data_IF_688975450811
#
_entry.id   IF_688975450811
#
_cell.length_a   1.000
_cell.length_b   1.000
_cell.length_c   1.000
_cell.angle_alpha   90.00
_cell.angle_beta   90.00
_cell.angle_gamma   90.00
#
_symmetry.space_group_name_H-M   'P 1'
#
loop_
_entity.id
_entity.type
_entity.pdbx_description
1 polymer ?
#
# COMPACT_ATOMS: atom_id res chain seq x y z
N UNK A 1 -11.45 -44.79 -3.27
CA UNK A 1 -11.66 -44.26 -2.06
C UNK A 1 -10.07 -43.68 -1.77
N UNK A 2 -9.51 -42.28 -2.76
CA UNK A 2 -8.32 -41.91 -3.22
C UNK A 2 -8.76 -40.53 -1.80
N UNK A 3 -7.59 -40.97 -0.62
CA UNK A 3 -7.07 -39.76 -0.19
C UNK A 3 -7.05 -38.75 -0.99
N UNK A 4 -7.23 -37.63 -1.08
CA UNK A 4 -6.52 -36.06 -1.41
C UNK A 4 -5.62 -35.59 -0.18
N UNK A 5 -4.10 -35.35 -0.39
CA UNK A 5 -3.28 -34.72 0.40
C UNK A 5 -3.81 -33.36 0.58
N UNK A 6 -4.27 -32.90 1.95
CA UNK A 6 -4.51 -31.71 2.67
C UNK A 6 -2.92 -30.96 3.03
N UNK A 7 -2.29 -30.35 1.51
CA UNK A 7 -1.26 -29.20 1.81
C UNK A 7 -1.47 -28.12 2.00
N UNK A 8 -1.05 -27.80 2.90
CA UNK A 8 -1.21 -26.35 3.39
C UNK A 8 0.45 -26.13 3.14
N UNK A 9 0.73 -26.20 1.75
CA UNK A 9 1.66 -24.89 1.48
C UNK A 9 1.78 -23.86 1.81
N UNK A 10 2.82 -23.88 2.46
CA UNK A 10 3.14 -22.07 3.44
C UNK A 10 3.17 -21.46 1.85
N UNK A 11 2.45 -21.07 1.47
CA UNK A 11 2.51 -20.11 -0.06
C UNK A 11 3.31 -19.11 0.20
N UNK A 12 4.93 -18.72 -0.05
CA UNK A 12 5.91 -17.94 -0.04
C UNK A 12 5.50 -16.48 -0.34
N UNK A 13 5.24 -15.94 0.71
CA UNK A 13 3.64 -14.39 0.19
C UNK A 13 3.02 -14.33 1.23
N UNK A 14 2.50 -14.75 1.39
CA UNK A 14 1.02 -14.99 2.46
C UNK A 14 1.84 -15.01 3.90
N UNK A 15 2.72 -15.45 4.45
CA UNK A 15 3.36 -15.26 5.44
C UNK A 15 3.18 -13.65 6.01
N UNK A 16 3.64 -12.68 5.76
CA UNK A 16 3.93 -11.56 5.69
C UNK A 16 2.03 -11.22 5.82
N UNK A 17 1.60 -10.94 4.91
CA UNK A 17 -0.20 -10.62 5.24
C UNK A 17 -0.64 -11.28 6.82
N UNK A 18 -0.49 -12.49 6.73
CA UNK A 18 -1.22 -12.91 8.31
C UNK A 18 -0.72 -12.40 9.25
N UNK A 19 0.46 -12.37 9.22
CA UNK A 19 1.61 -11.51 10.50
C UNK A 19 0.85 -9.88 10.98
N UNK A 20 0.46 -9.10 9.93
CA UNK A 20 0.09 -7.82 9.98
C UNK A 20 -0.76 -8.01 11.25
N UNK A 21 -1.06 -6.58 12.07
CA UNK A 21 -1.67 -6.94 13.42
C UNK A 21 -2.20 -5.24 13.18
N UNK A 22 -3.23 -4.64 13.82
CA UNK A 22 -4.32 -3.52 13.45
C UNK A 22 -2.94 -2.11 13.60
N UNK A 23 -2.14 -2.59 15.02
CA UNK A 23 -1.21 -1.50 15.34
C UNK A 23 -0.29 -1.74 14.41
N UNK A 24 0.03 -2.24 13.27
CA UNK A 24 0.83 -2.19 12.06
C UNK A 24 0.56 -1.18 10.86
N UNK A 25 -0.79 -1.17 10.93
CA UNK A 25 -1.49 0.25 9.85
C UNK A 25 -0.54 1.64 9.77
N UNK A 26 -0.01 2.05 10.44
CA UNK A 26 0.82 2.93 10.64
C UNK A 26 2.10 2.81 9.59
N UNK A 27 2.59 1.57 9.69
CA UNK A 27 3.91 1.52 9.64
C UNK A 27 3.32 0.64 7.64
N UNK A 28 2.08 0.11 7.74
CA UNK A 28 1.70 0.20 6.39
C UNK A 28 1.86 1.44 5.08
N UNK A 29 0.99 2.22 6.12
CA UNK A 29 0.39 3.32 5.27
C UNK A 29 2.10 4.41 4.37
N UNK A 30 2.67 4.57 5.54
CA UNK A 30 4.26 5.02 5.43
C UNK A 30 4.86 4.40 4.17
N UNK A 31 4.97 3.36 4.76
CA UNK A 31 5.60 2.44 3.53
C UNK A 31 5.53 2.43 1.92
N UNK A 32 4.03 1.82 1.65
CA UNK A 32 3.17 2.56 0.83
C UNK A 32 3.89 3.65 0.42
N UNK A 33 3.49 5.42 1.12
CA UNK A 33 4.04 5.99 0.28
C UNK A 33 5.33 6.19 -0.12
N UNK A 34 6.52 5.61 0.70
CA UNK A 34 7.61 5.29 0.18
C UNK A 34 7.90 4.83 -0.51
N UNK A 35 7.39 3.50 -0.84
CA UNK A 35 7.74 2.72 -1.57
C UNK A 35 6.99 2.88 -3.12
N UNK A 36 5.88 3.51 -3.22
CA UNK A 36 5.50 4.07 -4.71
C UNK A 36 6.42 5.43 -4.66
N UNK A 37 6.50 6.21 -4.09
CA UNK A 37 7.42 7.89 -4.25
C UNK A 37 8.76 6.57 -4.65
N UNK A 38 9.52 6.26 -4.35
CA UNK A 38 10.51 5.48 -4.86
C UNK A 38 10.56 5.29 -5.94
N UNK A 39 9.55 4.30 -6.59
CA UNK A 39 9.10 3.82 -7.91
C UNK A 39 8.47 5.08 -9.12
N UNK A 40 8.26 6.29 -8.80
CA UNK A 40 7.99 7.42 -9.38
C UNK A 40 9.12 8.14 -9.49
N UNK A 41 10.02 8.37 -8.29
CA UNK A 41 10.85 9.29 -8.91
C UNK A 41 12.30 8.38 -9.32
N UNK A 42 12.12 7.32 -9.25
CA UNK A 42 13.17 6.42 -10.14
C UNK A 42 13.20 6.27 -11.73
N UNK A 43 14.61 6.11 -12.26
CA UNK A 43 14.66 5.89 -13.96
C UNK A 43 13.86 4.94 -14.40
N UNK A 44 13.17 4.13 -14.01
CA UNK A 44 12.39 2.86 -14.34
C UNK A 44 11.08 3.84 -14.55
N UNK A 45 10.61 4.69 -14.10
CA UNK A 45 9.00 5.18 -14.19
C UNK A 45 9.56 6.43 -15.80
N UNK A 46 8.33 5.37 -17.08
CA UNK A 46 9.07 6.23 -18.13
C UNK A 46 8.08 7.28 -18.03
N UNK A 47 7.62 8.14 -17.41
CA UNK A 47 6.60 9.52 -17.29
C UNK A 47 5.41 9.20 -18.16
N UNK A 48 5.25 8.38 -19.39
CA UNK A 48 4.12 7.81 -20.09
C UNK A 48 4.10 6.95 -20.78
N UNK A 49 3.40 6.12 -21.30
CA UNK A 49 3.05 5.07 -22.49
C UNK A 49 2.90 3.66 -21.30
N UNK A 50 2.28 4.24 -20.35
CA UNK A 50 2.44 3.23 -19.10
C UNK A 50 1.65 1.93 -19.51
N UNK A 51 2.17 0.69 -18.76
CA UNK A 51 1.61 -0.40 -19.53
C UNK A 51 1.38 -1.60 -18.31
N UNK A 52 1.31 -2.90 -18.47
CA UNK A 52 1.36 -4.22 -17.30
C UNK A 52 2.18 -4.30 -16.96
N UNK A 53 3.40 -3.77 -17.27
CA UNK A 53 4.72 -4.09 -16.21
C UNK A 53 4.54 -3.27 -15.09
N UNK A 54 4.42 -1.68 -15.83
CA UNK A 54 4.06 -0.90 -14.52
C UNK A 54 3.64 -0.43 -13.86
N UNK A 55 2.37 -1.23 -14.19
CA UNK A 55 0.93 -2.12 -13.21
C UNK A 55 1.49 -2.79 -11.92
N UNK A 56 2.42 -3.78 -12.92
CA UNK A 56 3.05 -4.91 -11.90
C UNK A 56 3.69 -4.45 -11.22
N UNK A 57 4.59 -3.57 -11.39
CA UNK A 57 5.18 -2.79 -10.62
C UNK A 57 4.63 -1.98 -9.11
N UNK A 58 4.00 -1.14 -9.12
CA UNK A 58 3.37 -0.71 -8.47
C UNK A 58 2.61 -1.82 -7.47
N UNK A 59 2.05 -2.40 -7.82
CA UNK A 59 1.32 -3.78 -7.63
C UNK A 59 2.27 -4.09 -6.48
N UNK A 60 2.89 -4.74 -7.14
CA UNK A 60 4.55 -5.48 -6.25
C UNK A 60 5.11 -4.39 -5.05
N UNK A 61 4.83 -2.67 -5.18
CA UNK A 61 5.53 -2.12 -4.11
C UNK A 61 4.38 -1.97 -2.91
N UNK A 62 2.90 -2.14 -3.23
CA UNK A 62 1.95 -2.25 -2.40
C UNK A 62 2.45 -3.33 -1.34
N UNK A 63 2.33 -4.76 -2.32
CA UNK A 63 2.50 -5.51 -1.56
C UNK A 63 3.82 -5.99 -0.71
N UNK A 64 4.92 -5.12 -1.46
CA UNK A 64 5.99 -5.50 -0.31
C UNK A 64 5.53 -4.47 0.83
N UNK A 65 5.05 -3.34 0.75
CA UNK A 65 5.25 -2.39 2.03
C UNK A 65 3.97 -3.32 2.93
N UNK A 66 3.13 -4.28 2.31
CA UNK A 66 2.04 -5.01 3.88
C UNK A 66 3.16 -6.30 4.12
N UNK A 67 4.16 -6.47 3.35
CA UNK A 67 5.08 -7.88 3.94
C UNK A 67 6.09 -7.30 4.50
N UNK A 68 5.99 -5.65 4.78
CA UNK A 68 7.28 -5.00 5.95
C UNK A 68 6.73 -4.47 6.83
N UNK A 69 5.27 -3.95 6.64
CA UNK A 69 4.41 -3.42 8.16
C UNK A 69 4.90 -4.26 9.36
N UNK A 70 4.81 -5.44 9.49
CA UNK A 70 5.08 -5.68 10.73
C UNK A 70 6.90 -5.79 11.11
N UNK A 71 7.92 -5.49 10.10
CA UNK A 71 8.66 -5.11 10.69
C UNK A 71 9.54 -4.10 10.75
N UNK A 72 8.66 -3.37 10.81
CA UNK A 72 9.10 -1.57 10.88
C UNK A 72 8.13 -1.04 12.17
N UNK A 73 8.90 0.12 12.52
CA UNK A 73 7.06 0.71 13.51
C UNK A 73 8.38 2.20 13.01
N UNK A 74 7.55 2.85 12.76
CA UNK A 74 8.07 4.31 12.86
C UNK A 74 8.13 5.14 13.98
N UNK A 75 8.79 6.11 14.48
CA UNK A 75 8.89 6.52 15.49
C UNK A 75 8.32 7.30 16.04
N UNK A 76 7.33 8.27 15.11
CA UNK A 76 6.32 8.56 15.00
C UNK A 76 5.25 8.23 14.27
N UNK A 77 3.90 8.52 14.65
CA UNK A 77 2.68 8.18 13.13
C UNK A 77 1.60 9.73 13.44
N UNK A 78 0.97 10.28 12.46
CA UNK A 78 0.06 10.74 12.72
C UNK A 78 -1.01 10.63 13.64
N UNK A 79 -1.47 11.44 14.38
CA UNK A 79 -2.38 11.33 15.45
C UNK A 79 -3.81 10.69 14.13
N UNK A 80 -4.64 9.94 14.81
CA UNK A 80 -5.80 9.11 13.80
C UNK A 80 -7.28 10.06 14.60
N UNK A 81 -7.73 10.55 13.10
CA UNK A 81 -9.09 11.25 13.15
C UNK A 81 -9.99 9.62 13.41
N UNK A 82 -11.13 10.11 13.95
CA UNK A 82 -12.29 8.67 13.76
C UNK A 82 -12.25 8.03 12.81
N UNK A 83 -12.41 8.79 11.52
CA UNK A 83 -11.93 8.57 10.12
C UNK A 83 -11.01 7.95 9.30
N UNK A 84 -9.77 8.31 9.84
CA UNK A 84 -8.30 7.54 9.80
C UNK A 84 -8.58 6.04 10.94
N UNK A 85 -8.85 6.13 12.17
CA UNK A 85 -9.10 4.56 12.72
C UNK A 85 -10.10 3.80 12.03
N UNK A 86 -11.24 4.34 11.58
CA UNK A 86 -12.10 3.45 10.91
C UNK A 86 -11.57 2.76 9.45
N UNK A 87 -11.11 3.61 9.15
CA UNK A 87 -10.15 2.93 7.74
C UNK A 87 -8.94 2.49 7.64
N UNK A 88 -8.14 2.45 9.22
CA UNK A 88 -7.40 1.11 9.62
C UNK A 88 -7.94 0.04 9.70
N UNK A 89 -9.09 -0.05 10.21
CA UNK A 89 -9.95 -1.18 10.80
C UNK A 89 -10.62 -1.86 9.41
N UNK A 90 -10.57 -1.13 8.31
CA UNK A 90 -11.59 -1.95 7.18
C UNK A 90 -10.28 -2.86 6.55
N UNK A 91 -9.26 -1.59 6.28
CA UNK A 91 -7.62 -1.95 5.46
C UNK A 91 -7.16 -3.16 6.54
N UNK A 92 -7.15 -3.46 7.42
CA UNK A 92 -6.80 -4.40 8.77
C UNK A 92 -8.04 -5.99 7.88
N UNK A 93 -8.96 -5.77 8.10
CA UNK A 93 -10.00 -6.83 7.54
C UNK A 93 -9.69 -7.31 6.03
N UNK A 94 -9.22 -6.15 5.43
CA UNK A 94 -9.60 -6.20 3.66
C UNK A 94 -8.45 -6.94 3.45
N UNK A 95 -6.70 -6.65 4.14
CA UNK A 95 -5.68 -7.38 4.27
C UNK A 95 -5.35 -9.14 4.35
N UNK A 96 -6.20 -9.25 5.53
CA UNK A 96 -6.71 -10.32 6.57
C UNK A 96 -7.44 -10.91 5.27
N UNK A 97 -8.35 -10.87 4.54
CA UNK A 97 -9.22 -11.61 3.62
C UNK A 97 -8.66 -12.16 2.40
N UNK A 98 -7.71 -10.99 1.59
CA UNK A 98 -6.87 -11.30 1.03
C UNK A 98 -5.68 -12.02 1.07
N UNK A 99 -5.36 -12.24 2.11
CA UNK A 99 -4.48 -13.46 2.92
C UNK A 99 -4.84 -14.79 2.95
N UNK A 100 -6.17 -14.13 3.25
CA UNK A 100 -7.16 -16.35 3.38
C UNK A 100 -6.73 -17.30 1.87
N UNK A 101 -6.47 -16.18 1.10
CA UNK A 101 -6.95 -17.31 -0.38
C UNK A 101 -5.42 -17.01 -1.08
N UNK A 102 -5.02 -17.56 -2.47
CA UNK A 102 -4.40 -16.87 -3.51
C UNK A 102 -5.45 -16.52 -4.36
N UNK A 103 -6.33 -16.88 -4.64
CA UNK A 103 -7.44 -16.47 -5.33
C UNK A 103 -7.92 -14.83 -5.01
N UNK A 104 -7.86 -14.94 -3.60
CA UNK A 104 -8.36 -13.72 -3.13
C UNK A 104 -6.84 -12.39 -3.67
N UNK A 105 -5.90 -12.92 -3.15
CA UNK A 105 -4.70 -12.36 -3.72
C UNK A 105 -4.53 -12.15 -5.06
N UNK A 106 -5.11 -12.77 -5.87
CA UNK A 106 -5.40 -12.67 -7.26
C UNK A 106 -6.05 -11.72 -7.85
N UNK A 107 -7.22 -11.95 -7.12
CA UNK A 107 -8.93 -10.80 -7.54
C UNK A 107 -7.98 -9.41 -7.24
N UNK A 108 -7.36 -9.10 -5.97
CA UNK A 108 -6.73 -7.87 -5.69
C UNK A 108 -6.17 -7.25 -6.43
N UNK A 109 -4.87 -8.28 -7.41
CA UNK A 109 -3.55 -8.06 -8.31
C UNK A 109 -5.03 -7.20 -9.29
N UNK A 110 -5.69 -8.42 -10.02
CA UNK A 110 -6.34 -8.00 -11.23
C UNK A 110 -7.49 -6.44 -10.85
N UNK A 111 -7.79 -6.49 -9.61
CA UNK A 111 -8.85 -4.88 -9.60
C UNK A 111 -7.93 -3.90 -9.91
N UNK A 112 -6.43 -3.89 -9.08
CA UNK A 112 -5.54 -3.03 -8.76
C UNK A 112 -5.00 -2.22 -9.77
N UNK A 113 -4.40 -3.21 -10.60
CA UNK A 113 -3.71 -3.61 -11.81
C UNK A 113 -4.15 -2.00 -13.08
N UNK A 114 -5.56 -2.55 -13.49
CA UNK A 114 -6.18 -1.40 -14.48
C UNK A 114 -6.26 -0.25 -13.97
N UNK A 115 -6.90 0.23 -12.96
CA UNK A 115 -6.73 1.57 -11.61
C UNK A 115 -5.46 1.86 -11.91
N UNK A 116 -4.37 0.94 -11.27
CA UNK A 116 -2.90 2.17 -11.08
C UNK A 116 -2.58 2.19 -13.05
N UNK A 117 -2.71 1.78 -13.62
CA UNK A 117 -2.16 2.39 -15.02
C UNK A 117 -3.09 3.23 -15.63
N UNK A 118 -4.31 3.20 -14.87
CA UNK A 118 -5.36 4.53 -15.48
C UNK A 118 -4.80 5.66 -14.87
N UNK A 119 -4.42 5.27 -14.10
CA UNK A 119 -4.08 6.85 -13.01
C UNK A 119 -2.70 7.40 -13.10
N UNK A 120 -1.80 6.25 -13.24
CA UNK A 120 -0.46 6.91 -14.00
C UNK A 120 -0.65 7.44 -15.22
N UNK A 121 -1.67 7.19 -16.32
CA UNK A 121 -1.71 7.74 -17.28
C UNK A 121 -2.56 9.01 -17.29
N UNK A 122 -3.59 9.23 -16.54
CA UNK A 122 -4.61 10.44 -16.23
C UNK A 122 -3.43 11.52 -15.34
N UNK A 123 -2.58 10.92 -14.80
CA UNK A 123 -1.73 11.87 -13.98
C UNK A 123 -0.38 12.42 -14.76
N UNK A 124 0.15 11.81 -15.57
CA UNK A 124 1.70 11.95 -16.38
C UNK A 124 1.86 13.25 -16.17
N UNK A 125 3.16 13.16 -16.05
CA UNK A 125 3.98 14.59 -15.92
C UNK A 125 3.53 15.35 -14.33
N UNK A 126 2.60 14.90 -13.80
CA UNK A 126 2.38 15.16 -12.32
C UNK A 126 2.71 14.24 -11.42
N UNK A 127 4.63 13.67 -10.86
CA UNK A 127 4.39 13.22 -9.84
C UNK A 127 4.12 12.83 -8.78
N UNK A 128 3.53 14.54 -7.99
CA UNK A 128 2.89 14.55 -6.43
C UNK A 128 1.29 13.97 -6.81
N UNK A 129 0.61 14.26 -7.55
CA UNK A 129 -0.65 13.93 -8.06
C UNK A 129 -0.61 12.27 -8.35
N UNK A 130 0.31 11.74 -8.86
CA UNK A 130 0.21 10.28 -8.73
C UNK A 130 0.65 9.50 -8.01
N UNK A 131 1.56 9.91 -6.95
CA UNK A 131 2.04 9.84 -5.36
C UNK A 131 0.70 9.60 -4.81
N UNK A 132 -0.18 10.83 -4.49
CA UNK A 132 -1.75 10.77 -4.14
C UNK A 132 -2.55 9.43 -4.25
N UNK A 133 -2.74 9.81 -5.90
CA UNK A 133 -3.66 8.58 -6.43
C UNK A 133 -3.49 7.35 -6.68
N UNK A 134 -1.91 6.80 -6.20
CA UNK A 134 -1.98 5.64 -6.16
C UNK A 134 -1.91 4.91 -4.62
N UNK A 135 -1.22 5.86 -3.51
CA UNK A 135 -1.77 5.82 -2.44
C UNK A 135 -3.35 4.99 -1.94
N UNK A 136 -4.05 6.43 -2.71
CA UNK A 136 -5.56 6.32 -2.49
C UNK A 136 -6.22 4.84 -3.08
N UNK A 137 -6.06 4.57 -3.95
CA UNK A 137 -6.35 3.42 -4.92
C UNK A 137 -6.05 2.15 -4.08
N UNK A 138 -4.73 2.03 -3.77
CA UNK A 138 -3.77 0.95 -3.26
C UNK A 138 -4.61 1.09 -1.95
N UNK A 139 -4.85 1.95 -1.08
CA UNK A 139 -5.70 0.91 0.42
C UNK A 139 -6.84 1.40 0.30
N UNK A 140 -7.56 2.00 -0.99
CA UNK A 140 -8.80 1.51 -0.84
C UNK A 140 -9.52 0.09 -1.28
N UNK A 141 -8.58 -0.61 -2.26
CA UNK A 141 -8.78 -1.81 -3.09
C UNK A 141 -8.27 -2.82 -1.98
N UNK A 142 -7.32 -2.35 -0.73
CA UNK A 142 -6.79 -3.24 0.03
C UNK A 142 -7.93 -3.63 1.32
N UNK A 143 -9.09 -2.10 1.93
CA UNK A 143 -10.16 -1.76 2.46
C UNK A 143 -11.09 -2.63 1.75
N UNK A 144 -11.48 -2.83 0.92
CA UNK A 144 -12.15 -3.51 -0.30
C UNK A 144 -11.86 -4.73 0.21
N UNK A 145 -11.47 -5.39 0.30
CA UNK A 145 -11.14 -7.21 0.28
C UNK A 145 -11.79 -7.42 -0.72
N UNK A 146 -12.83 -8.48 0.09
CA UNK A 146 -13.02 -9.16 -1.01
C UNK A 146 -14.66 -8.91 -1.51
N UNK A 147 -15.24 -8.26 -0.12
CA UNK A 147 -16.71 -7.80 -0.54
C UNK A 147 -16.89 -6.55 -1.31
N UNK A 148 -15.67 -5.70 -1.74
CA UNK A 148 -15.71 -4.81 -2.23
C UNK A 148 -16.57 -3.33 -1.86
N UNK A 149 -17.07 -3.46 -0.71
CA UNK A 149 -17.49 -2.67 0.25
C UNK A 149 -16.83 -0.74 0.54
N UNK A 150 -17.01 -0.16 -0.45
CA UNK A 150 -16.58 1.09 -0.34
C UNK A 150 -16.87 2.45 -0.61
N UNK A 151 -17.45 3.32 0.60
CA UNK A 151 -18.20 4.37 1.17
C UNK A 151 -17.26 5.91 1.12
N UNK A 152 -17.59 6.98 1.42
CA UNK A 152 -17.10 7.89 1.27
C UNK A 152 -16.48 8.34 2.63
N UNK A 153 -16.78 7.88 3.89
CA UNK A 153 -16.29 7.69 4.73
C UNK A 153 -14.88 6.92 4.87
N UNK A 154 -14.44 5.72 4.18
CA UNK A 154 -13.16 5.07 3.66
C UNK A 154 -12.30 6.46 2.90
N UNK A 155 -13.01 7.17 2.33
CA UNK A 155 -12.00 7.60 1.13
C UNK A 155 -11.54 8.93 2.11
N UNK A 156 -12.85 9.37 2.92
CA UNK A 156 -12.17 10.38 4.06
C UNK A 156 -10.92 10.04 4.95
N UNK A 157 -11.25 8.86 5.61
CA UNK A 157 -10.00 8.45 6.29
C UNK A 157 -8.85 8.16 5.50
N UNK A 158 -8.81 7.53 4.39
CA UNK A 158 -7.53 7.35 3.44
C UNK A 158 -6.92 9.03 3.34
N UNK A 159 -7.22 9.74 2.55
CA UNK A 159 -7.18 10.78 2.26
C UNK A 159 -6.55 11.46 3.55
N UNK A 160 -7.49 11.61 4.73
CA UNK A 160 -7.29 12.08 5.97
C UNK A 160 -5.57 11.38 6.13
N UNK A 161 -5.68 10.07 6.53
CA UNK A 161 -3.75 9.64 6.59
C UNK A 161 -3.12 10.00 5.56
N UNK A 162 -3.14 10.21 4.53
CA UNK A 162 -2.50 10.65 3.37
C UNK A 162 -1.83 12.14 3.73
N UNK A 163 -2.85 13.06 4.33
CA UNK A 163 -2.02 14.37 4.78
C UNK A 163 -1.65 14.33 6.13
N UNK A 164 -2.01 13.22 6.40
CA UNK A 164 -1.26 13.75 8.43
C UNK A 164 -0.08 12.96 7.95
N UNK A 165 0.37 12.01 7.58
CA UNK A 165 1.84 11.85 6.61
C UNK A 165 2.90 12.92 6.21
N UNK A 166 1.98 13.29 5.18
CA UNK A 166 2.61 14.47 4.29
C UNK A 166 2.93 16.11 5.64
N UNK A 167 1.76 16.11 6.33
CA UNK A 167 2.04 17.13 7.65
C UNK A 167 3.58 16.53 8.52
N UNK A 168 3.27 15.70 8.85
CA UNK A 168 4.50 14.59 9.12
C UNK A 168 5.66 14.62 8.90
N UNK A 169 5.94 14.76 7.50
CA UNK A 169 7.33 14.57 6.43
C UNK A 169 7.82 16.21 6.74
N UNK A 170 6.60 16.90 6.27
CA UNK A 170 6.77 18.85 6.50
C UNK A 170 7.00 19.05 8.05
N UNK A 171 6.40 18.45 8.85
CA UNK A 171 7.57 18.77 10.27
C UNK A 171 8.39 17.95 10.35
N UNK A 172 9.43 17.68 9.75
CA UNK A 172 10.57 17.39 9.61
C UNK A 172 10.97 15.16 9.89
N UNK A 173 9.67 14.62 9.68
CA UNK A 173 10.16 13.26 10.02
C UNK A 173 10.45 12.48 8.85
N UNK A 174 11.57 11.77 8.83
CA UNK A 174 12.16 10.70 7.51
C UNK A 174 12.29 9.64 8.08
N UNK A 175 12.06 8.65 6.72
CA UNK A 175 12.57 7.51 6.98
C UNK A 175 14.18 7.27 7.69
N UNK A 176 14.23 6.06 8.31
CA UNK A 176 15.82 5.75 8.97
C UNK A 176 16.74 5.68 7.97
N UNK A 177 16.12 4.86 6.53
CA UNK A 177 16.55 4.62 5.43
C UNK A 177 16.85 6.12 4.38
N UNK A 178 16.66 6.57 4.64
CA UNK A 178 16.25 8.15 3.93
C UNK A 178 17.11 9.33 4.35
N UNK A 179 18.00 9.00 5.91
CA UNK A 179 18.77 9.98 6.46
C UNK A 179 20.10 9.74 5.10
N UNK A 180 20.30 11.11 4.57
CA UNK A 180 21.41 11.32 3.82
C UNK A 180 22.29 11.29 5.02
N UNK A 181 23.59 9.98 4.09
CA UNK A 181 24.98 10.11 5.33
C UNK A 181 25.21 12.04 4.84
N UNK A 182 25.99 12.35 6.38
CA UNK A 182 26.45 13.54 6.53
C UNK A 182 27.87 13.71 5.37
N UNK A 183 27.41 14.58 4.25
CA UNK A 183 28.95 14.36 3.07
C UNK A 183 29.62 15.45 3.71
N UNK A 184 30.68 14.22 4.08
CA UNK A 184 31.93 13.63 3.82
C UNK A 184 32.68 15.78 3.48
N UNK A 185 33.28 16.02 4.22
CA UNK A 185 34.08 18.00 3.45
C UNK A 185 34.78 17.54 2.32
#
# INVERSE_FOLDING_TARGET
MALLPTRDEKVPGRAGFAEIKIEDLPSLEILVIDEIASWIFSPENPGKDYNGEHGGAIVTVVLNAVQGASKFRPESAPEPTEAVTDMRERVFEGVQQIASSAQALSTYVITLMPAVISELERRAGDPASQLYWLYCYALLVLAGGRSGDLDQNLMIGIMGSFDGWNEKMTEGFTLPWRVEAPRQP
#
